data_IF_243374049297
#
_entry.id   IF_243374049297
#
_cell.length_a   1.000
_cell.length_b   1.000
_cell.length_c   1.000
_cell.angle_alpha   90.00
_cell.angle_beta   90.00
_cell.angle_gamma   90.00
#
_symmetry.space_group_name_H-M   'P 1'
#
loop_
_entity.id
_entity.type
_entity.pdbx_description
1 polymer ?
#
# COMPACT_ATOMS: atom_id res chain seq x y z
N UNK A 1 7.45 2.70 26.71
CA UNK A 1 6.77 2.62 24.66
C UNK A 1 5.24 2.96 25.05
N UNK A 2 4.67 3.86 23.68
CA UNK A 2 3.20 4.01 23.81
C UNK A 2 2.57 3.07 23.32
N UNK A 3 1.82 2.89 23.96
CA UNK A 3 0.47 1.50 23.05
C UNK A 3 0.38 1.80 21.40
N UNK A 4 0.42 3.22 20.83
CA UNK A 4 0.59 4.00 19.30
C UNK A 4 1.28 3.63 18.73
N UNK A 5 2.82 3.08 19.35
CA UNK A 5 3.84 2.75 18.98
C UNK A 5 3.48 1.35 18.36
N UNK A 6 3.03 0.78 19.55
CA UNK A 6 3.42 -0.78 19.10
C UNK A 6 1.99 -1.05 18.13
N UNK A 7 1.20 -0.58 17.91
CA UNK A 7 0.09 -0.86 16.83
C UNK A 7 0.22 -0.20 15.89
N UNK A 8 1.53 0.77 15.39
CA UNK A 8 2.08 1.46 13.91
C UNK A 8 3.07 0.16 13.73
N UNK A 9 3.61 -0.30 14.69
CA UNK A 9 4.88 -1.36 14.24
C UNK A 9 4.48 -2.95 14.26
N UNK A 10 2.54 -3.12 14.52
CA UNK A 10 2.26 -4.66 14.39
C UNK A 10 2.46 -5.53 13.40
N UNK A 11 3.50 -6.46 13.28
CA UNK A 11 3.70 -7.62 12.64
C UNK A 11 1.98 -8.28 12.07
N UNK A 12 2.15 -8.21 10.96
CA UNK A 12 0.74 -8.98 10.47
C UNK A 12 0.78 -10.36 9.60
N UNK A 13 2.16 -10.48 9.89
CA UNK A 13 2.69 -11.43 8.91
C UNK A 13 1.80 -12.94 9.20
N UNK A 14 1.53 -13.06 10.46
CA UNK A 14 1.60 -14.38 10.96
C UNK A 14 -0.26 -14.16 11.53
N UNK A 15 -0.88 -13.08 10.74
CA UNK A 15 -2.96 -13.04 10.83
C UNK A 15 -3.42 -12.96 9.59
N UNK A 16 -2.64 -12.73 8.52
CA UNK A 16 -2.82 -12.49 6.94
C UNK A 16 -1.93 -12.90 6.17
N UNK A 17 -2.22 -13.12 4.66
CA UNK A 17 -1.47 -13.33 4.10
C UNK A 17 -1.61 -12.01 2.84
N UNK A 18 -2.37 -10.84 3.49
CA UNK A 18 -2.55 -9.83 2.66
C UNK A 18 -1.58 -9.07 3.42
N UNK A 19 -1.35 -8.02 2.36
CA UNK A 19 0.08 -7.16 2.15
C UNK A 19 -0.44 -5.43 1.71
N UNK A 20 -0.21 -4.24 2.78
CA UNK A 20 -0.52 -3.57 2.15
C UNK A 20 0.31 -2.66 1.57
N UNK A 21 0.24 -2.11 0.11
CA UNK A 21 1.16 -1.59 -0.79
C UNK A 21 0.53 -0.28 -1.04
N UNK A 22 1.50 0.64 -1.07
CA UNK A 22 1.87 2.50 -1.28
C UNK A 22 1.63 2.15 -2.62
N UNK A 23 0.81 2.85 -3.27
CA UNK A 23 0.72 3.88 -4.50
C UNK A 23 1.25 5.03 -4.51
N UNK A 24 2.43 4.96 -5.21
CA UNK A 24 3.03 6.80 -4.93
C UNK A 24 2.89 7.34 -6.47
N UNK A 25 2.80 8.49 -6.74
CA UNK A 25 2.85 9.17 -7.95
C UNK A 25 2.90 10.80 -7.63
N UNK A 26 3.14 11.61 -8.76
CA UNK A 26 3.47 12.94 -9.06
C UNK A 26 2.26 13.81 -9.39
N UNK A 27 1.71 14.64 -8.31
CA UNK A 27 0.49 15.54 -8.61
C UNK A 27 0.69 15.92 -10.10
N UNK A 28 -0.77 16.74 -10.21
CA UNK A 28 -1.08 17.29 -11.59
C UNK A 28 -0.01 18.93 -11.67
N UNK A 29 0.53 19.30 -10.51
CA UNK A 29 1.38 20.14 -10.13
C UNK A 29 2.82 20.15 -10.94
N UNK A 30 3.13 18.93 -11.13
CA UNK A 30 4.89 18.15 -11.03
C UNK A 30 5.79 18.68 -9.78
N UNK A 31 5.09 19.27 -8.49
CA UNK A 31 5.69 19.70 -7.63
C UNK A 31 5.44 18.65 -6.53
N UNK A 32 4.52 18.12 -6.36
CA UNK A 32 4.06 17.27 -4.74
C UNK A 32 3.93 16.03 -5.20
N UNK A 33 4.17 15.31 -4.38
CA UNK A 33 4.08 13.70 -3.93
C UNK A 33 2.71 13.14 -3.53
N UNK A 34 1.81 12.41 -4.05
CA UNK A 34 0.80 11.70 -3.63
C UNK A 34 0.82 10.34 -3.77
N UNK A 35 0.13 9.85 -2.39
CA UNK A 35 0.16 8.38 -2.04
C UNK A 35 -1.35 7.96 -1.46
N UNK A 36 -1.18 6.48 -1.83
CA UNK A 36 -2.36 5.86 -1.34
C UNK A 36 -2.22 4.54 -1.09
N UNK A 37 -2.66 3.73 0.21
CA UNK A 37 -2.13 2.88 1.03
C UNK A 37 -3.82 1.79 0.47
N UNK A 38 -3.28 0.66 -0.21
CA UNK A 38 -4.21 -0.15 -0.44
C UNK A 38 -3.77 -1.92 -0.19
N UNK A 39 -4.87 -2.60 0.69
CA UNK A 39 -4.71 -3.69 1.13
C UNK A 39 -4.80 -4.87 -0.54
N UNK A 40 -3.75 -5.44 -0.44
CA UNK A 40 -3.62 -6.27 -1.74
C UNK A 40 -3.50 -7.98 -0.94
N UNK A 41 -4.31 -8.70 -1.74
CA UNK A 41 -4.16 -10.25 -1.59
C UNK A 41 -3.06 -10.90 -2.10
N UNK A 42 -1.82 -11.12 -1.70
CA UNK A 42 -0.55 -11.78 -1.77
C UNK A 42 -0.57 -13.15 -2.89
N UNK A 43 -1.51 -13.91 -3.03
CA UNK A 43 -1.81 -14.96 -3.35
C UNK A 43 -1.96 -15.06 -4.71
N UNK A 44 -2.31 -13.89 -5.51
CA UNK A 44 -2.28 -13.29 -6.81
C UNK A 44 -1.23 -13.38 -6.94
N UNK A 45 0.19 -13.99 -7.94
CA UNK A 45 0.98 -13.31 -8.86
C UNK A 45 0.90 -12.56 -10.23
N UNK A 46 0.30 -11.51 -9.87
CA UNK A 46 -0.01 -10.54 -10.67
C UNK A 46 0.76 -9.30 -10.66
N UNK A 47 1.62 -9.30 -10.86
CA UNK A 47 2.05 -8.16 -11.00
C UNK A 47 1.64 -6.99 -12.33
N UNK A 48 0.73 -7.66 -12.94
CA UNK A 48 -0.40 -7.18 -13.70
C UNK A 48 -1.17 -6.51 -12.52
N UNK A 49 -1.82 -6.43 -11.62
CA UNK A 49 -2.38 -6.26 -10.51
C UNK A 49 -2.06 -4.60 -10.03
N UNK A 50 -1.11 -4.95 -9.84
CA UNK A 50 -0.37 -3.82 -9.23
C UNK A 50 -0.31 -2.39 -10.23
N UNK A 51 -0.12 -3.07 -11.86
CA UNK A 51 -0.25 -1.80 -12.79
C UNK A 51 -1.90 -1.50 -13.05
N UNK A 52 -2.86 -1.75 -13.03
CA UNK A 52 -4.35 -1.46 -13.58
C UNK A 52 -4.54 -0.41 -12.59
N UNK A 53 -4.47 -0.12 -11.39
CA UNK A 53 -4.74 0.25 -10.92
C UNK A 53 -4.50 1.96 -10.66
N UNK A 54 -3.10 2.38 -11.61
CA UNK A 54 -2.09 3.12 -11.65
C UNK A 54 -2.87 4.24 -12.86
N UNK A 55 -3.71 3.89 -13.85
CA UNK A 55 -4.46 4.13 -14.78
C UNK A 55 -6.09 4.84 -14.63
N UNK A 56 -6.30 5.13 -13.25
CA UNK A 56 -8.05 5.08 -13.05
C UNK A 56 -7.74 6.38 -12.19
N UNK A 57 -7.22 7.34 -13.14
CA UNK A 57 -7.75 8.81 -12.51
C UNK A 57 -8.32 9.74 -13.95
#
# INVERSE_FOLDING_TARGET
MSLFSDLVNLNLSDSTMQIIAEYIWIGGSGMDIRGKARTLCSYNKDKENIHRHTHAQ
#
